data_IF_700778244003
#
_entry.id   IF_700778244003
#
_cell.length_a   1.000
_cell.length_b   1.000
_cell.length_c   1.000
_cell.angle_alpha   90.00
_cell.angle_beta   90.00
_cell.angle_gamma   90.00
#
_symmetry.space_group_name_H-M   'P 1'
#
loop_
_entity.id
_entity.type
_entity.pdbx_description
1 polymer ?
#
# COMPACT_ATOMS: atom_id res chain seq x y z
N UNK A 1 -19.19 6.53 2.81
CA UNK A 1 -19.70 7.94 2.98
C UNK A 1 -20.90 8.42 2.49
N UNK A 2 -21.73 8.90 2.85
CA UNK A 2 -23.00 9.04 2.88
C UNK A 2 -22.95 11.09 2.40
N UNK A 3 -24.72 10.89 2.16
CA UNK A 3 -24.86 12.42 1.82
C UNK A 3 -24.43 13.08 3.39
N UNK A 4 -25.34 12.67 4.53
CA UNK A 4 -25.26 13.31 6.03
C UNK A 4 -24.08 12.70 6.58
N UNK A 5 -23.58 11.57 6.30
CA UNK A 5 -21.97 10.82 7.29
C UNK A 5 -20.87 10.32 6.36
N UNK A 6 -19.87 10.71 7.20
CA UNK A 6 -18.78 10.13 6.69
C UNK A 6 -17.78 9.65 8.22
N UNK A 7 -17.72 8.36 7.92
CA UNK A 7 -16.86 7.23 9.20
C UNK A 7 -15.52 7.08 7.82
N UNK A 8 -14.47 7.27 9.35
CA UNK A 8 -13.10 7.29 8.82
C UNK A 8 -12.76 6.31 9.83
N UNK A 9 -12.20 5.45 8.88
CA UNK A 9 -11.64 4.13 9.74
C UNK A 9 -9.69 4.22 9.33
N UNK A 10 -8.98 3.68 10.46
CA UNK A 10 -7.26 3.05 10.35
C UNK A 10 -7.45 2.02 10.19
N UNK A 11 -7.09 0.97 8.93
CA UNK A 11 -6.70 -0.06 9.11
C UNK A 11 -5.17 -0.17 8.92
N UNK A 12 -5.11 -1.34 9.74
CA UNK A 12 -3.51 -1.93 9.76
C UNK A 12 -2.76 -2.85 9.07
N UNK A 13 -3.29 -3.76 8.23
CA UNK A 13 -3.44 -4.97 7.37
C UNK A 13 -3.84 -5.62 8.41
N UNK A 14 -4.82 -6.27 9.74
CA UNK A 14 -5.21 -7.09 10.26
C UNK A 14 -6.49 -6.55 10.95
N UNK A 15 -6.67 -5.47 11.26
CA UNK A 15 -7.48 -5.25 11.80
C UNK A 15 -7.67 -3.24 11.56
N UNK A 16 -9.05 -3.37 11.73
CA UNK A 16 -9.46 -1.37 11.54
C UNK A 16 -10.19 -1.22 13.12
N UNK A 17 -9.85 0.70 13.33
CA UNK A 17 -10.29 1.35 13.93
C UNK A 17 -10.83 2.69 13.20
N UNK A 18 -12.39 2.65 13.99
CA UNK A 18 -12.85 4.30 13.85
C UNK A 18 -12.16 5.31 14.57
N UNK A 19 -11.70 6.20 13.48
CA UNK A 19 -10.58 7.38 13.91
C UNK A 19 -11.82 8.07 14.19
N UNK A 20 -12.66 8.92 13.30
CA UNK A 20 -13.52 9.86 13.36
C UNK A 20 -15.11 9.62 12.68
N UNK A 21 -16.13 10.02 12.95
CA UNK A 21 -17.40 10.54 12.43
C UNK A 21 -17.63 12.24 11.95
N UNK A 22 -18.00 12.56 10.94
CA UNK A 22 -18.16 13.55 10.85
C UNK A 22 -19.83 13.58 10.29
N UNK A 23 -20.52 14.42 10.27
CA UNK A 23 -21.64 14.85 9.79
C UNK A 23 -21.94 15.95 9.23
N UNK A 24 -22.66 15.68 8.41
CA UNK A 24 -23.28 16.73 7.30
C UNK A 24 -24.74 16.87 7.59
N UNK A 25 -24.82 18.70 8.54
CA UNK A 25 -26.18 18.96 8.52
C UNK A 25 -26.77 19.93 7.77
N UNK A 26 -26.50 19.64 6.50
CA UNK A 26 -26.98 20.54 5.13
C UNK A 26 -28.22 20.68 4.96
N UNK A 27 -29.19 21.11 4.79
CA UNK A 27 -30.53 21.67 4.35
C UNK A 27 -30.36 22.21 2.93
N UNK A 28 -31.05 20.52 2.25
CA UNK A 28 -31.72 21.28 0.67
C UNK A 28 -32.52 22.21 0.37
N UNK A 29 -32.92 22.64 1.02
CA UNK A 29 -34.21 24.17 0.96
C UNK A 29 -33.45 24.99 0.69
N UNK A 30 -32.19 25.47 0.86
CA UNK A 30 -31.21 27.11 0.72
C UNK A 30 -29.96 26.10 -0.09
N UNK A 31 -30.02 25.98 -1.40
CA UNK A 31 -29.16 25.75 -2.11
C UNK A 31 -27.67 27.04 -1.77
N UNK A 32 -28.06 28.31 -1.48
CA UNK A 32 -26.23 28.57 -1.18
C UNK A 32 -26.19 27.85 -0.21
N UNK A 33 -26.58 27.87 0.84
CA UNK A 33 -26.22 27.19 2.42
C UNK A 33 -26.18 25.63 2.29
N UNK A 34 -26.70 25.19 1.52
CA UNK A 34 -26.19 23.68 1.07
C UNK A 34 -25.31 23.16 0.67
N UNK A 35 -24.59 24.34 -0.45
CA UNK A 35 -23.61 24.21 -1.18
C UNK A 35 -21.83 24.42 -0.49
N UNK A 36 -22.51 25.28 0.31
CA UNK A 36 -21.59 25.59 1.72
C UNK A 36 -20.97 24.78 2.83
N UNK A 37 -22.35 24.38 3.41
CA UNK A 37 -22.24 23.44 4.13
C UNK A 37 -21.34 21.81 3.45
N UNK A 38 -21.97 21.52 2.62
CA UNK A 38 -21.23 20.17 1.81
C UNK A 38 -19.65 20.42 1.55
N UNK A 39 -19.57 21.89 1.33
CA UNK A 39 -17.76 22.24 1.05
C UNK A 39 -17.43 22.01 2.53
N UNK A 40 -17.69 22.93 3.49
CA UNK A 40 -17.34 22.80 5.01
C UNK A 40 -16.81 20.80 5.53
N UNK A 41 -18.09 19.95 4.79
CA UNK A 41 -18.03 19.09 4.93
C UNK A 41 -16.82 18.33 4.82
N UNK A 42 -16.84 18.18 3.25
CA UNK A 42 -15.84 17.54 2.58
C UNK A 42 -14.12 18.12 2.80
N UNK A 43 -14.03 19.55 3.49
CA UNK A 43 -12.57 20.19 4.11
C UNK A 43 -12.41 19.40 5.72
N UNK A 44 -13.61 19.14 6.45
CA UNK A 44 -13.34 18.35 7.58
C UNK A 44 -12.67 17.24 7.05
N UNK A 45 -13.53 16.03 6.53
CA UNK A 45 -12.74 14.84 6.03
C UNK A 45 -11.27 14.95 5.65
N UNK A 46 -10.93 15.80 4.13
CA UNK A 46 -9.83 16.09 3.94
C UNK A 46 -8.87 15.75 5.30
N UNK A 47 -9.01 17.31 5.98
CA UNK A 47 -8.30 17.60 6.85
C UNK A 47 -7.99 16.59 7.73
N UNK A 48 -8.90 15.78 8.48
CA UNK A 48 -8.80 14.48 9.53
C UNK A 48 -7.95 13.29 8.72
N UNK A 49 -8.12 13.10 7.08
CA UNK A 49 -7.22 11.82 6.49
C UNK A 49 -5.75 12.66 6.37
N UNK A 50 -5.64 13.95 6.50
CA UNK A 50 -4.33 14.97 5.87
C UNK A 50 -3.48 14.88 7.10
N UNK A 51 -3.99 14.92 8.35
CA UNK A 51 -3.97 14.70 9.60
C UNK A 51 -3.08 13.60 10.12
N UNK A 52 -3.85 12.51 9.57
CA UNK A 52 -3.60 10.93 9.94
C UNK A 52 -2.10 10.69 9.20
N UNK A 53 -1.49 11.58 8.52
CA UNK A 53 0.29 10.96 7.96
C UNK A 53 -0.03 9.57 7.11
N UNK A 54 -1.08 8.68 6.96
CA UNK A 54 -1.34 7.41 5.97
C UNK A 54 -1.06 8.11 4.65
N UNK A 55 0.37 6.96 3.97
CA UNK A 55 0.74 7.35 2.58
C UNK A 55 -0.73 6.71 1.75
N UNK A 56 -1.65 6.00 1.83
CA UNK A 56 -2.89 5.62 0.98
C UNK A 56 -3.97 5.86 1.87
N UNK A 57 -5.22 6.22 0.93
CA UNK A 57 -6.44 6.37 1.86
C UNK A 57 -7.62 5.59 0.25
N UNK A 58 -8.66 5.20 1.24
CA UNK A 58 -9.91 4.46 0.33
C UNK A 58 -11.10 5.43 0.20
N UNK A 59 -11.43 5.69 -0.09
CA UNK A 59 -12.57 6.66 -0.23
C UNK A 59 -13.89 5.40 -0.86
N UNK A 60 -14.88 5.64 0.47
CA UNK A 60 -16.17 4.88 -0.05
C UNK A 60 -17.17 4.99 -0.08
N UNK A 61 -18.27 4.50 -0.59
CA UNK A 61 -19.78 5.18 -0.25
C UNK A 61 -20.50 4.55 -1.70
N UNK A 62 -21.92 4.31 -1.19
CA UNK A 62 -22.80 4.08 -2.21
C UNK A 62 -23.14 5.87 -3.05
N UNK A 63 -23.42 5.73 -3.92
CA UNK A 63 -23.69 6.38 -5.32
C UNK A 63 -22.82 7.86 -5.06
N UNK A 64 -23.31 8.80 -5.12
CA UNK A 64 -22.91 10.11 -5.86
C UNK A 64 -21.26 10.60 -4.90
N UNK A 65 -21.70 10.09 -3.42
CA UNK A 65 -20.93 11.19 -2.45
C UNK A 65 -19.42 10.89 -2.48
N UNK A 66 -19.28 9.63 -2.19
CA UNK A 66 -18.38 9.04 -2.30
C UNK A 66 -17.34 9.55 -3.80
N UNK A 67 -17.56 9.03 -4.62
CA UNK A 67 -17.34 9.57 -5.97
C UNK A 67 -16.93 11.04 -6.00
N UNK A 68 -18.24 11.97 -5.95
CA UNK A 68 -17.67 13.38 -6.04
C UNK A 68 -16.56 13.57 -5.06
N UNK A 69 -16.70 13.51 -3.81
CA UNK A 69 -15.36 13.60 -2.76
C UNK A 69 -14.25 13.26 -3.19
N UNK A 70 -13.89 12.11 -3.79
CA UNK A 70 -12.91 11.31 -3.96
C UNK A 70 -12.90 12.06 -5.55
N UNK A 71 -13.40 12.64 -6.77
CA UNK A 71 -13.00 13.22 -7.86
C UNK A 71 -12.90 14.97 -7.64
N UNK A 72 -13.51 15.21 -7.21
CA UNK A 72 -13.12 16.90 -6.94
C UNK A 72 -12.08 17.22 -5.41
N UNK A 73 -11.86 16.26 -4.37
CA UNK A 73 -11.07 16.66 -3.59
C UNK A 73 -10.07 16.01 -3.07
N UNK A 74 -9.78 14.51 -3.63
CA UNK A 74 -9.22 13.48 -3.10
C UNK A 74 -8.24 12.76 -3.79
N UNK A 75 -9.14 12.99 -5.36
CA UNK A 75 -8.03 12.38 -6.69
C UNK A 75 -6.48 11.63 -6.42
N UNK A 76 -5.37 12.25 -5.75
CA UNK A 76 -4.01 12.22 -6.66
C UNK A 76 -3.69 11.26 -4.99
N UNK A 77 -4.13 11.48 -4.05
CA UNK A 77 -3.35 10.29 -3.35
C UNK A 77 -4.61 9.33 -2.11
N UNK A 78 -5.61 8.57 -3.41
CA UNK A 78 -6.79 7.99 -2.61
C UNK A 78 -6.88 6.99 -4.06
N UNK A 79 -8.07 6.12 -3.37
CA UNK A 79 -8.65 5.37 -4.40
C UNK A 79 -10.18 4.86 -4.28
N UNK A 80 -10.77 4.88 -5.05
CA UNK A 80 -12.38 5.17 -4.97
C UNK A 80 -12.79 3.15 -5.32
N UNK A 81 -13.10 3.26 -4.11
CA UNK A 81 -13.80 1.63 -4.40
C UNK A 81 -15.36 1.73 -4.00
N UNK A 82 -16.41 1.21 -4.53
CA UNK A 82 -18.01 1.48 -4.57
C UNK A 82 -18.17 0.69 -3.16
N UNK A 83 -19.14 1.46 -2.33
CA UNK A 83 -20.01 0.44 -1.24
C UNK A 83 -21.41 0.76 -0.88
N UNK A 84 -22.22 -0.72 -0.04
CA UNK A 84 -23.37 -0.44 -0.05
C UNK A 84 -24.05 0.63 0.83
N UNK A 85 -22.85 0.91 1.81
CA UNK A 85 -23.40 2.45 2.75
C UNK A 85 -22.30 2.63 3.23
N UNK A 86 -22.49 3.47 4.32
CA UNK A 86 -21.69 4.53 4.87
C UNK A 86 -20.78 3.32 6.74
N UNK A 87 -22.03 2.24 7.03
CA UNK A 87 -21.74 1.45 8.06
C UNK A 87 -20.13 1.13 8.35
N UNK A 88 -20.00 0.55 9.75
CA UNK A 88 -19.10 -0.05 9.80
C UNK A 88 -19.20 -2.01 9.23
N UNK A 89 -20.43 -2.28 9.05
CA UNK A 89 -20.17 -3.77 7.88
C UNK A 89 -20.11 -3.58 6.68
N UNK A 90 -20.19 -2.19 6.00
CA UNK A 90 -19.75 -2.01 4.69
C UNK A 90 -18.21 -2.15 4.63
N UNK A 91 -17.26 -1.09 5.66
CA UNK A 91 -16.13 -1.19 5.70
C UNK A 91 -15.35 -2.53 5.48
N UNK A 92 -16.06 -3.75 6.40
CA UNK A 92 -15.82 -4.89 6.44
C UNK A 92 -16.27 -6.01 4.93
N UNK A 93 -17.34 -5.73 4.52
CA UNK A 93 -17.24 -5.99 3.23
C UNK A 93 -16.54 -5.44 2.00
N UNK A 94 -16.07 -4.60 2.23
CA UNK A 94 -14.47 -3.69 1.52
C UNK A 94 -13.65 -4.48 1.73
N UNK A 95 -13.59 -4.25 3.07
CA UNK A 95 -11.61 -4.95 3.02
C UNK A 95 -11.84 -6.70 2.14
N UNK A 96 -12.98 -7.07 2.36
CA UNK A 96 -13.18 -8.61 2.19
C UNK A 96 -13.47 -8.70 0.46
N UNK A 97 -13.83 -7.49 0.19
CA UNK A 97 -14.16 -7.37 -1.44
C UNK A 97 -12.66 -8.03 -2.42
N UNK A 98 -13.34 -8.37 -3.76
CA UNK A 98 -12.15 -8.56 -4.83
C UNK A 98 -11.51 -7.94 -5.03
N UNK A 99 -12.18 -6.19 -5.34
CA UNK A 99 -11.45 -4.98 -5.31
C UNK A 99 -10.48 -4.83 -4.65
N UNK A 100 -10.77 -4.72 -3.07
CA UNK A 100 -9.42 -4.22 -2.18
C UNK A 100 -8.56 -5.16 -2.67
N UNK A 101 -8.86 -6.13 -2.45
CA UNK A 101 -7.41 -7.41 -2.83
C UNK A 101 -7.10 -6.97 -3.44
N UNK A 102 -7.38 -6.71 -5.18
CA UNK A 102 -6.43 -6.37 -6.30
C UNK A 102 -5.95 -5.00 -5.84
N UNK A 103 -6.38 -4.34 -5.34
CA UNK A 103 -5.74 -3.15 -4.72
C UNK A 103 -4.72 -2.99 -4.04
N UNK A 104 -4.60 -4.06 -3.13
CA UNK A 104 -3.50 -4.15 -2.19
C UNK A 104 -2.25 -5.24 -3.29
N UNK A 105 -2.69 -5.84 -4.06
CA UNK A 105 -1.92 -6.42 -5.09
C UNK A 105 -1.78 -5.56 -5.55
N UNK A 106 -2.09 -4.43 -6.51
CA UNK A 106 -1.37 -3.84 -7.35
C UNK A 106 -0.59 -2.56 -6.73
N UNK A 107 -0.77 -1.92 -5.58
CA UNK A 107 0.41 -1.85 -4.08
C UNK A 107 1.56 -1.94 -3.88
N UNK A 108 1.34 -3.39 -3.84
CA UNK A 108 2.93 -4.90 -3.74
C UNK A 108 3.49 -4.98 -4.45
N UNK A 109 2.68 -4.69 -5.88
CA UNK A 109 3.00 -5.15 -7.03
C UNK A 109 4.30 -3.77 -7.61
N UNK A 110 3.37 -2.73 -7.31
CA UNK A 110 4.72 -1.27 -7.24
C UNK A 110 5.46 -1.32 -6.63
N UNK A 111 5.39 -1.58 -5.46
CA UNK A 111 6.51 -1.21 -4.43
C UNK A 111 7.52 -2.37 -4.80
N UNK A 112 7.03 -3.55 -4.58
CA UNK A 112 8.85 -4.61 -5.71
C UNK A 112 9.25 -3.91 -6.86
N UNK A 113 8.36 -3.10 -7.85
CA UNK A 113 9.05 -2.89 -8.85
C UNK A 113 10.23 -1.64 -8.56
N UNK A 114 9.66 -0.92 -7.73
CA UNK A 114 10.28 0.30 -7.13
C UNK A 114 11.84 -0.10 -6.49
N UNK A 115 11.86 -1.44 -5.40
CA UNK A 115 12.92 -1.80 -4.63
C UNK A 115 13.88 -2.25 -6.19
N UNK A 116 12.83 -2.65 -6.77
CA UNK A 116 13.85 -3.07 -8.26
C UNK A 116 14.83 -2.14 -8.71
N UNK A 117 13.48 -1.21 -9.04
CA UNK A 117 14.39 -0.19 -10.18
C UNK A 117 15.60 -0.02 -8.54
N UNK A 118 15.69 0.11 -8.01
CA UNK A 118 16.32 0.65 -6.88
C UNK A 118 17.50 -0.29 -7.00
N UNK A 119 17.37 -1.16 -7.13
CA UNK A 119 18.48 -2.20 -7.32
C UNK A 119 19.14 -2.12 -8.69
N UNK A 120 18.50 -1.75 -9.66
CA UNK A 120 19.47 -1.58 -11.13
C UNK A 120 19.72 -0.03 -11.04
N UNK A 121 19.40 1.00 -10.45
CA UNK A 121 20.42 2.09 -9.77
C UNK A 121 21.32 2.18 -9.46
N UNK A 122 21.45 0.70 -8.64
CA UNK A 122 23.17 0.77 -7.76
C UNK A 122 24.15 -0.23 -8.72
N UNK A 123 23.21 -1.16 -9.25
CA UNK A 123 23.88 -2.15 -10.53
C UNK A 123 24.50 -1.00 -11.42
N UNK A 124 24.25 0.08 -11.65
CA UNK A 124 24.50 0.82 -12.56
C UNK A 124 25.65 2.00 -12.10
N UNK A 125 25.90 1.91 -10.84
CA UNK A 125 26.79 2.65 -9.90
C UNK A 125 27.65 1.86 -9.96
N UNK A 126 27.77 0.82 -9.33
CA UNK A 126 29.03 0.04 -9.23
C UNK A 126 29.37 0.32 -7.58
N UNK A 127 28.37 0.89 -6.42
CA UNK A 127 28.95 1.87 -5.12
C UNK A 127 28.69 0.30 -4.58
N UNK A 128 28.50 -0.66 -4.87
CA UNK A 128 28.61 -2.45 -3.41
C UNK A 128 27.42 -2.01 -2.66
N UNK A 129 26.04 -0.82 -2.85
CA UNK A 129 24.86 -0.77 -2.14
C UNK A 129 24.34 -2.32 -2.45
N UNK A 130 24.18 -3.48 -3.45
CA UNK A 130 23.75 -4.24 -3.80
C UNK A 130 24.38 -5.86 -3.82
N UNK A 131 23.23 -6.50 -3.49
CA UNK A 131 24.01 -7.98 -3.78
C UNK A 131 22.94 -9.01 -4.64
N UNK A 132 23.26 -9.88 -5.00
CA UNK A 132 22.62 -10.58 -5.44
C UNK A 132 23.37 -12.75 -5.98
N UNK A 133 22.47 -13.37 -6.53
CA UNK A 133 22.67 -14.53 -6.17
C UNK A 133 22.51 -15.04 -4.62
N UNK A 134 22.18 -15.93 -4.88
CA UNK A 134 21.82 -16.75 -3.17
C UNK A 134 22.91 -17.25 -2.29
N UNK A 135 23.95 -16.96 -2.61
CA UNK A 135 25.51 -16.86 -1.68
C UNK A 135 25.86 -15.49 -1.47
N UNK A 136 25.99 -14.52 -1.77
CA UNK A 136 25.97 -13.48 -1.41
C UNK A 136 24.81 -13.05 -0.53
N UNK A 137 23.35 -13.08 -0.87
CA UNK A 137 22.14 -13.57 0.44
C UNK A 137 23.11 -13.82 1.46
N UNK A 138 22.81 -14.70 1.40
CA UNK A 138 23.79 -16.06 2.90
C UNK A 138 24.10 -15.20 3.13
N UNK A 139 25.75 -14.52 3.33
CA UNK A 139 27.03 -13.82 3.42
C UNK A 139 26.47 -12.72 4.11
N UNK A 140 25.87 -11.59 3.35
CA UNK A 140 25.13 -10.45 3.90
C UNK A 140 24.14 -10.88 4.87
N UNK A 141 23.22 -11.47 4.68
CA UNK A 141 22.17 -11.83 5.91
C UNK A 141 22.84 -12.07 7.28
N UNK A 142 24.11 -12.59 7.47
CA UNK A 142 25.24 -13.52 8.15
C UNK A 142 25.28 -12.13 8.92
N UNK A 143 25.41 -11.25 8.35
CA UNK A 143 26.05 -9.68 8.69
C UNK A 143 25.11 -8.60 8.72
N UNK A 144 23.60 -9.35 8.97
CA UNK A 144 22.22 -8.43 9.02
C UNK A 144 22.20 -7.05 7.92
N UNK A 145 23.10 -7.14 7.00
CA UNK A 145 23.20 -6.13 6.04
C UNK A 145 22.11 -6.04 4.94
N UNK A 146 21.41 -6.50 5.28
CA UNK A 146 20.19 -6.44 3.99
C UNK A 146 19.07 -5.46 4.08
N UNK A 147 19.02 -4.81 3.92
CA UNK A 147 17.38 -4.06 4.12
C UNK A 147 16.36 -4.40 3.52
N UNK A 148 16.48 -5.22 2.28
CA UNK A 148 15.11 -5.70 0.74
C UNK A 148 15.78 -6.83 0.18
N UNK A 149 15.16 -7.24 0.46
CA UNK A 149 15.41 -8.90 -1.08
C UNK A 149 13.76 -9.31 -1.44
N UNK A 150 14.29 -9.49 -2.41
CA UNK A 150 13.37 -9.80 -3.75
C UNK A 150 13.69 -11.14 -4.62
N UNK A 151 13.55 -12.23 -4.20
CA UNK A 151 13.29 -13.73 -4.67
C UNK A 151 12.05 -14.31 -5.52
N UNK A 152 12.57 -14.60 -6.40
CA UNK A 152 11.73 -15.55 -7.36
C UNK A 152 10.82 -16.96 -6.42
N UNK A 153 10.02 -16.99 -6.76
CA UNK A 153 9.08 -18.13 -5.82
C UNK A 153 9.80 -19.53 -5.78
N UNK A 154 10.34 -19.92 -6.92
CA UNK A 154 10.97 -21.48 -7.43
C UNK A 154 12.96 -21.27 -6.65
N UNK A 155 13.13 -20.31 -6.32
CA UNK A 155 14.41 -20.04 -5.84
C UNK A 155 13.83 -19.95 -4.29
N UNK A 156 13.07 -19.35 -3.71
CA UNK A 156 12.77 -19.67 -1.91
C UNK A 156 11.97 -21.17 -1.52
N UNK A 157 11.36 -21.95 -2.31
CA UNK A 157 11.19 -23.31 -2.76
C UNK A 157 12.00 -23.90 -2.19
N UNK A 158 13.15 -24.15 -3.15
CA UNK A 158 14.81 -24.69 -2.65
C UNK A 158 15.58 -24.28 -1.92
N UNK A 159 14.96 -23.14 -0.98
CA UNK A 159 16.09 -22.79 0.19
C UNK A 159 15.32 -23.69 1.50
N UNK A 160 16.79 -23.04 2.72
CA UNK A 160 16.69 -24.00 3.81
C UNK A 160 16.21 -23.33 4.32
N UNK A 161 14.97 -23.59 5.11
CA UNK A 161 14.19 -22.92 6.17
C UNK A 161 14.89 -22.28 7.18
N UNK A 162 15.86 -22.34 7.69
CA UNK A 162 16.59 -21.24 8.56
C UNK A 162 17.06 -20.10 7.97
N UNK A 163 17.58 -19.90 6.54
CA UNK A 163 17.77 -18.71 6.04
C UNK A 163 16.33 -18.16 5.54
N UNK A 164 15.65 -18.40 5.07
CA UNK A 164 14.17 -17.91 5.15
C UNK A 164 13.71 -16.97 6.20
N UNK A 165 13.99 -17.77 7.51
CA UNK A 165 13.68 -17.19 8.50
C UNK A 165 14.55 -16.54 9.17
N UNK A 166 15.58 -16.52 8.60
CA UNK A 166 16.57 -15.22 8.83
C UNK A 166 16.20 -14.03 7.97
N UNK A 167 15.73 -14.33 7.16
CA UNK A 167 15.51 -13.41 5.79
C UNK A 167 14.32 -12.64 6.19
N UNK A 168 13.48 -13.27 6.65
CA UNK A 168 12.06 -12.87 6.94
C UNK A 168 11.77 -12.02 8.31
N UNK A 169 12.82 -12.17 9.69
CA UNK A 169 12.99 -11.44 10.54
C UNK A 169 14.59 -10.16 10.26
N UNK A 170 15.18 -10.65 9.61
CA UNK A 170 16.09 -9.31 9.08
C UNK A 170 15.52 -8.13 8.37
N UNK A 171 14.96 -8.46 7.07
CA UNK A 171 14.85 -7.66 5.89
C UNK A 171 13.18 -7.38 5.83
N UNK A 172 13.05 -6.89 4.81
CA UNK A 172 11.89 -6.97 3.81
C UNK A 172 11.94 -7.67 2.80
N UNK A 173 11.53 -9.07 3.05
CA UNK A 173 11.45 -9.93 1.77
C UNK A 173 10.31 -10.19 0.90
N UNK A 174 10.04 -9.98 0.03
CA UNK A 174 9.46 -10.12 -0.93
C UNK A 174 9.58 -11.46 -2.30
N UNK A 175 8.44 -12.13 -1.76
CA UNK A 175 8.41 -13.26 -3.10
C UNK A 175 7.76 -12.84 -4.43
N UNK A 176 8.26 -13.27 -5.41
CA UNK A 176 8.07 -12.46 -6.25
C UNK A 176 7.36 -13.85 -7.70
N UNK A 177 6.62 -13.88 -8.55
CA UNK A 177 6.15 -15.15 -8.82
C UNK A 177 6.46 -15.01 -10.29
N UNK A 178 7.39 -16.35 -10.68
CA UNK A 178 7.81 -16.27 -12.23
C UNK A 178 7.51 -15.18 -13.26
N UNK A 179 6.01 -16.01 -13.44
CA UNK A 179 5.11 -15.89 -14.50
C UNK A 179 4.79 -14.03 -14.58
N UNK A 180 4.90 -13.01 -13.36
CA UNK A 180 4.86 -11.95 -13.20
C UNK A 180 6.15 -11.32 -14.28
N UNK A 181 5.20 -9.75 -14.91
CA UNK A 181 6.16 -9.05 -15.74
C UNK A 181 7.75 -8.59 -14.67
N UNK A 182 7.44 -8.51 -13.13
CA UNK A 182 8.63 -8.20 -12.68
C UNK A 182 9.48 -9.53 -12.11
N UNK A 183 8.75 -10.79 -12.66
CA UNK A 183 9.54 -12.03 -12.26
C UNK A 183 10.25 -12.43 -13.45
N UNK A 184 9.88 -11.66 -14.60
CA UNK A 184 10.71 -12.01 -15.45
C UNK A 184 12.12 -11.23 -15.68
N UNK A 185 11.83 -10.20 -15.52
CA UNK A 185 13.02 -9.16 -15.61
C UNK A 185 14.04 -9.65 -14.56
N UNK A 186 13.51 -10.17 -12.94
CA UNK A 186 13.61 -10.75 -12.07
C UNK A 186 14.75 -11.50 -12.24
N UNK A 187 14.35 -12.41 -13.86
CA UNK A 187 14.95 -14.10 -13.57
C UNK A 187 16.37 -14.03 -14.17
N UNK A 188 16.94 -12.92 -14.66
CA UNK A 188 18.53 -12.73 -14.96
C UNK A 188 19.25 -12.81 -13.37
N UNK A 189 18.40 -12.35 -12.38
CA UNK A 189 19.53 -12.54 -10.88
C UNK A 189 18.59 -13.52 -9.93
N UNK A 190 17.71 -14.37 -10.36
CA UNK A 190 16.67 -15.02 -9.34
C UNK A 190 16.19 -14.38 -7.93
N UNK A 191 17.27 -14.32 -7.55
CA UNK A 191 17.12 -13.11 -6.04
C UNK A 191 18.39 -12.26 -6.14
N UNK A 192 17.61 -10.93 -5.32
CA UNK A 192 18.37 -9.47 -5.21
C UNK A 192 18.33 -9.09 -4.26
N UNK A 193 19.22 -8.16 -3.36
CA UNK A 193 19.14 -7.73 -2.25
C UNK A 193 19.51 -6.00 -2.15
N UNK A 194 18.85 -5.21 -1.93
CA UNK A 194 19.52 -4.13 -1.09
C UNK A 194 20.27 -4.15 0.42
N UNK A 195 21.16 -3.50 0.24
CA UNK A 195 21.71 -3.84 1.70
C UNK A 195 21.69 -2.08 2.42
N UNK A 196 21.97 -2.44 3.78
CA UNK A 196 21.29 -1.27 4.79
C UNK A 196 22.27 -0.09 5.12
N UNK A 197 23.98 -0.63 4.51
CA UNK A 197 25.42 -0.08 4.56
C UNK A 197 26.45 -0.60 3.23
N UNK A 198 27.24 0.15 2.68
CA UNK A 198 28.28 -0.07 2.11
C UNK A 198 29.29 -0.65 3.06
N UNK A 199 29.79 -1.58 2.50
CA UNK A 199 31.14 -2.29 3.18
C UNK A 199 32.00 -1.06 2.71
N UNK A 200 32.95 -0.58 3.82
CA UNK A 200 34.25 0.28 3.60
C UNK A 200 35.73 -0.35 3.31
#
# INVERSE_FOLDING_TARGET
MEDNIARIFEWNGRNYKEKAVVENTASKRNVKEFEKREKDFYEQIKRIIEESQKEKTVISGPGFWGKNFYEKFYKGKAYYLPSSSSEKSAVRELIQSKEFSELLKQEKEARDYEKFNEFLKHLGKEDKAICYGLKEIEEYADKNNLETVLALEGVVEGMKEELLQKLSSQCELSIILEDSELGRELNSFKIIGLKKYVDR
#
